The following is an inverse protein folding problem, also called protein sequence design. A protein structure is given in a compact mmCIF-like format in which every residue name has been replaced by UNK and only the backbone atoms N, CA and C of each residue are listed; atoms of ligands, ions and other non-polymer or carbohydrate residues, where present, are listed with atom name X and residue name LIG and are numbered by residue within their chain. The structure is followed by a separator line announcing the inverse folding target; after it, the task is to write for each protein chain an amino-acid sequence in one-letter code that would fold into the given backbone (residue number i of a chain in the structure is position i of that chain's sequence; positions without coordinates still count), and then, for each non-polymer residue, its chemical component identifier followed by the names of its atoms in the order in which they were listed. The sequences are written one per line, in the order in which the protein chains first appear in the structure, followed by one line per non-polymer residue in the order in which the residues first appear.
data_IF_143581586964
#
_entry.id   IF_143581586964
#
_cell.length_a   1.000
_cell.length_b   1.000
_cell.length_c   1.000
_cell.angle_alpha   90.00
_cell.angle_beta   90.00
_cell.angle_gamma   90.00
#
_symmetry.space_group_name_H-M   'P 1'
#
loop_
_entity.id
_entity.type
_entity.pdbx_description
1 polymer ?
#
# COMPACT_ATOMS: atom_id res chain seq x y z
N UNK A 1 -26.25 3.61 13.05
CA UNK A 1 -24.71 3.10 13.00
C UNK A 1 -24.37 3.78 11.74
N UNK A 2 -24.17 4.79 11.39
CA UNK A 2 -23.63 5.61 9.69
C UNK A 2 -22.48 4.76 9.71
N UNK A 3 -21.81 4.76 8.63
CA UNK A 3 -20.64 4.21 8.35
C UNK A 3 -20.27 5.56 7.46
N UNK A 4 -19.03 5.57 8.60
CA UNK A 4 -18.56 6.97 7.94
C UNK A 4 -17.92 6.86 6.50
N UNK A 5 -18.22 7.64 5.48
CA UNK A 5 -17.43 7.78 4.42
C UNK A 5 -15.52 7.00 4.33
N UNK A 6 -14.84 6.42 3.35
CA UNK A 6 -13.56 6.40 3.41
C UNK A 6 -13.27 7.52 2.35
N UNK A 7 -13.63 8.56 2.82
CA UNK A 7 -13.66 9.94 1.53
C UNK A 7 -12.46 10.54 1.52
N UNK A 8 -11.19 10.31 3.11
CA UNK A 8 -10.33 11.50 2.89
C UNK A 8 -8.63 10.79 2.99
N UNK A 9 -8.40 9.71 1.84
CA UNK A 9 -7.19 9.75 1.64
C UNK A 9 -6.50 10.64 0.62
N UNK A 10 -5.62 11.83 1.40
CA UNK A 10 -4.90 12.52 0.73
C UNK A 10 -3.76 11.73 -0.11
N UNK A 11 -3.22 12.28 -1.43
CA UNK A 11 -2.36 12.19 -1.97
C UNK A 11 -1.48 13.10 -2.59
N UNK A 12 -0.32 13.27 -1.88
CA UNK A 12 0.26 14.27 -2.53
C UNK A 12 1.06 13.56 -3.77
N UNK A 13 1.66 14.26 -4.34
CA UNK A 13 3.11 14.33 -5.52
C UNK A 13 3.72 15.05 -5.82
N UNK A 14 5.29 14.75 -4.81
CA UNK A 14 6.68 15.36 -5.21
C UNK A 14 6.82 15.51 -6.86
N UNK A 15 6.92 17.20 -6.93
CA UNK A 15 7.51 16.28 -8.85
C UNK A 15 8.62 16.62 -9.17
N UNK A 16 9.89 16.61 -8.14
CA UNK A 16 11.48 16.47 -8.33
C UNK A 16 12.29 15.47 -7.21
N UNK A 17 12.31 13.91 -7.27
CA UNK A 17 13.01 13.84 -6.23
C UNK A 17 14.21 13.32 -7.42
N UNK A 18 15.94 13.75 -6.42
CA UNK A 18 16.74 13.50 -7.18
C UNK A 18 17.03 12.05 -7.13
N UNK A 19 17.96 11.62 -8.07
CA UNK A 19 18.65 10.52 -8.03
C UNK A 19 19.15 9.73 -6.95
N UNK A 20 19.76 10.60 -6.21
CA UNK A 20 20.68 10.74 -4.84
C UNK A 20 19.55 10.50 -4.00
N UNK A 21 18.23 10.89 -4.25
CA UNK A 21 17.34 10.36 -2.94
C UNK A 21 17.26 9.08 -2.78
N UNK A 22 17.26 8.19 -4.40
CA UNK A 22 17.20 6.76 -4.20
C UNK A 22 18.41 6.09 -4.31
N UNK A 23 19.30 6.60 -4.28
CA UNK A 23 20.97 6.20 -3.68
C UNK A 23 20.79 5.92 -1.96
N UNK A 24 20.14 6.10 -1.09
CA UNK A 24 19.71 5.59 0.55
C UNK A 24 19.63 3.90 0.35
N UNK A 25 20.22 3.05 0.81
CA UNK A 25 19.58 2.41 1.15
C UNK A 25 18.34 1.62 1.47
N UNK A 26 18.13 2.40 2.82
CA UNK A 26 16.94 2.42 3.45
C UNK A 26 15.72 2.39 2.44
N UNK A 27 15.89 3.35 1.81
CA UNK A 27 14.71 4.17 1.06
C UNK A 27 14.49 3.17 -0.29
N UNK A 28 15.65 2.39 -0.73
CA UNK A 28 15.93 1.78 -1.88
C UNK A 28 14.99 0.75 -1.10
N UNK A 29 15.36 -0.17 -0.49
CA UNK A 29 14.83 -1.55 0.45
C UNK A 29 13.57 -1.00 0.64
N UNK A 30 13.52 -0.29 1.19
CA UNK A 30 11.86 -0.03 1.86
C UNK A 30 10.37 0.26 0.05
N UNK A 31 11.16 0.88 -0.52
CA UNK A 31 10.53 1.21 -2.08
C UNK A 31 10.35 0.53 -3.11
N UNK A 32 11.32 -0.75 -2.47
CA UNK A 32 11.99 -1.62 -3.85
C UNK A 32 12.43 -0.84 -5.17
N UNK A 33 13.57 -0.58 -4.74
CA UNK A 33 14.18 0.03 -6.10
C UNK A 33 15.82 0.53 -5.80
N UNK A 34 16.50 0.13 -6.88
CA UNK A 34 15.93 -0.26 -8.25
C UNK A 34 15.03 -1.34 -8.84
N UNK A 35 15.25 -2.59 -7.63
CA UNK A 35 15.31 -4.04 -8.27
C UNK A 35 13.80 -3.89 -8.78
N UNK A 36 12.91 -3.24 -8.55
CA UNK A 36 11.39 -3.48 -9.05
C UNK A 36 11.31 -2.55 -10.32
N UNK A 37 10.95 -2.43 -11.47
CA UNK A 37 11.09 -1.38 -12.42
C UNK A 37 9.40 -0.87 -12.60
N UNK A 38 9.00 -0.14 -12.39
CA UNK A 38 7.42 -0.15 -12.47
C UNK A 38 6.54 0.09 -13.93
N UNK A 39 7.32 0.60 -14.90
CA UNK A 39 6.80 0.83 -15.82
C UNK A 39 6.52 -0.25 -16.63
N UNK A 40 7.79 -1.25 -16.22
CA UNK A 40 8.36 -2.49 -17.15
C UNK A 40 6.66 -3.58 -16.63
N UNK A 41 5.93 -3.66 -15.38
CA UNK A 41 5.25 -4.58 -14.69
C UNK A 41 4.08 -3.85 -15.25
N UNK A 42 3.86 -2.60 -15.59
CA UNK A 42 2.51 -2.43 -16.19
C UNK A 42 2.12 -2.24 -17.45
N UNK A 43 3.49 -2.27 -18.01
CA UNK A 43 3.34 -3.06 -19.91
C UNK A 43 2.81 -4.80 -19.93
N UNK A 44 3.95 -5.37 -19.23
CA UNK A 44 3.57 -6.90 -18.94
C UNK A 44 2.21 -7.29 -18.77
N UNK A 45 1.27 -6.75 -17.10
CA UNK A 45 0.19 -6.50 -16.86
C UNK A 45 -0.64 -5.94 -17.42
N UNK A 46 -0.69 -5.08 -18.52
CA UNK A 46 -1.61 -4.74 -19.39
C UNK A 46 -1.63 -5.80 -20.59
N UNK A 47 -0.46 -6.23 -21.07
CA UNK A 47 -0.52 -7.30 -21.93
C UNK A 47 -1.38 -8.27 -21.44
N UNK A 48 -0.96 -9.01 -20.26
CA UNK A 48 -1.78 -10.01 -19.94
C UNK A 48 -3.89 -10.10 -19.59
N UNK A 49 -3.53 -8.68 -19.14
CA UNK A 49 -5.06 -8.34 -18.78
C UNK A 49 -5.69 -6.60 -19.89
N UNK A 50 -5.44 -6.88 -21.24
CA UNK A 50 -5.80 -6.10 -21.96
C UNK A 50 -7.11 -5.11 -21.66
N UNK A 51 -8.31 -5.47 -20.75
CA UNK A 51 -9.28 -4.58 -20.21
C UNK A 51 -9.16 -3.80 -19.61
N UNK A 52 -9.21 -5.08 -18.47
CA UNK A 52 -9.54 -3.77 -16.66
C UNK A 52 -8.09 -3.27 -16.55
N UNK A 53 -6.73 -4.11 -16.12
CA UNK A 53 -5.51 -3.50 -15.74
C UNK A 53 -5.47 -2.46 -16.89
N UNK A 54 -5.68 -2.39 -17.97
CA UNK A 54 -5.57 -1.52 -18.97
C UNK A 54 -5.86 -0.51 -18.90
N UNK A 55 -7.16 -0.23 -18.38
CA UNK A 55 -7.75 0.56 -18.42
C UNK A 55 -7.60 1.07 -16.89
N UNK A 56 -7.61 0.87 -16.00
CA UNK A 56 -6.84 1.13 -14.20
C UNK A 56 -5.47 2.24 -14.79
N UNK A 57 -4.46 1.12 -15.56
CA UNK A 57 -3.55 1.62 -15.55
C UNK A 57 -3.37 3.08 -16.07
N UNK A 58 -3.99 3.67 -17.09
CA UNK A 58 -4.44 4.72 -17.88
C UNK A 58 -5.10 5.68 -16.77
N UNK A 59 -5.16 5.16 -15.73
CA UNK A 59 -6.27 6.42 -14.58
C UNK A 59 -4.89 6.12 -13.48
N UNK A 60 -3.95 5.78 -12.93
CA UNK A 60 -3.30 5.60 -12.18
C UNK A 60 -1.68 5.04 -12.49
N UNK A 61 -0.73 5.93 -12.11
CA UNK A 61 0.75 5.31 -12.01
C UNK A 61 1.55 5.33 -10.61
N UNK A 62 2.40 4.72 -11.10
CA UNK A 62 3.59 5.22 -9.97
C UNK A 62 3.27 4.56 -8.29
N UNK A 63 2.30 3.73 -8.79
CA UNK A 63 1.84 2.46 -7.26
C UNK A 63 2.75 1.62 -7.10
N UNK A 64 3.69 1.59 -5.90
CA UNK A 64 4.11 0.92 -5.53
C UNK A 64 3.88 -0.04 -4.64
N UNK A 65 4.16 -1.52 -3.93
CA UNK A 65 4.57 -2.26 -3.03
C UNK A 65 5.11 -1.75 -1.96
N UNK A 66 5.21 -1.63 -0.67
CA UNK A 66 6.47 -1.35 0.10
C UNK A 66 7.04 -2.22 0.65
N UNK A 67 7.85 -2.09 1.19
CA UNK A 67 9.08 -3.51 1.86
C UNK A 67 9.02 -3.01 3.45
N UNK A 68 8.02 -3.29 3.58
CA UNK A 68 7.86 -2.59 5.06
C UNK A 68 8.78 -3.08 6.27
N UNK A 69 8.67 -3.27 7.60
CA UNK A 69 9.59 -3.96 8.38
C UNK A 69 7.95 -4.81 9.09
N UNK A 70 8.95 -6.02 9.42
CA UNK A 70 7.98 -6.89 9.92
C UNK A 70 7.26 -7.15 11.09
N UNK A 71 7.73 -6.11 12.42
CA UNK A 71 7.42 -5.98 13.55
C UNK A 71 6.36 -5.16 13.20
N UNK A 72 6.59 -3.84 12.75
CA UNK A 72 5.66 -3.38 12.28
C UNK A 72 4.38 -3.43 11.53
N UNK A 73 4.31 -3.93 10.38
CA UNK A 73 3.87 -4.07 9.99
C UNK A 73 2.03 -5.29 10.77
N UNK A 74 3.37 -6.10 10.90
CA UNK A 74 2.18 -7.24 11.62
C UNK A 74 1.05 -6.53 12.78
N UNK A 75 1.64 -5.44 13.29
CA UNK A 75 1.10 -5.23 14.78
C UNK A 75 0.11 -4.21 14.03
N UNK A 76 0.89 -3.32 12.78
CA UNK A 76 -0.37 -2.58 11.77
C UNK A 76 -1.74 -3.23 11.48
N UNK A 77 -1.33 -4.24 11.12
CA UNK A 77 -2.16 -5.19 10.34
C UNK A 77 -3.26 -6.21 11.40
N UNK A 78 -3.01 -6.21 12.57
CA UNK A 78 -3.82 -6.62 14.17
C UNK A 78 -4.54 -5.62 14.13
N UNK A 79 -4.27 -4.62 14.14
CA UNK A 79 -4.85 -3.19 14.46
C UNK A 79 -6.03 -2.67 13.22
N UNK A 80 -5.71 -3.57 12.26
CA UNK A 80 -6.72 -3.02 10.69
C UNK A 80 -7.89 -4.37 11.11
N UNK A 81 -8.18 -5.38 11.20
CA UNK A 81 -9.07 -6.16 11.68
C UNK A 81 -10.03 -5.21 11.85
N UNK A 82 -11.27 -5.41 10.97
CA UNK A 82 -12.53 -5.15 11.12
C UNK A 82 -12.46 -3.57 11.56
N UNK A 83 -11.86 -2.90 10.62
CA UNK A 83 -11.15 -1.20 10.94
C UNK A 83 -11.58 -0.39 9.09
N UNK A 84 -11.62 0.71 9.63
CA UNK A 84 -11.63 1.91 9.02
C UNK A 84 -10.03 2.28 8.90
N UNK A 85 -9.58 3.11 7.42
CA UNK A 85 -8.32 3.66 7.42
C UNK A 85 -7.78 4.91 9.05
N UNK A 86 -8.57 5.23 8.80
CA UNK A 86 -9.04 6.64 9.52
C UNK A 86 -8.27 5.84 10.66
N UNK A 87 -9.04 5.49 11.73
CA UNK A 87 -9.15 4.87 12.78
C UNK A 87 -7.96 3.82 12.54
N UNK A 88 -7.27 3.40 12.13
CA UNK A 88 -6.04 1.95 11.81
C UNK A 88 -5.01 3.08 11.69
N UNK A 89 -5.04 4.39 10.72
CA UNK A 89 -3.82 5.37 11.71
C UNK A 89 -4.08 6.26 13.08
N UNK A 90 -5.41 6.12 13.32
CA UNK A 90 -5.36 7.22 14.64
C UNK A 90 -4.51 5.82 16.30
N UNK A 91 -5.28 4.66 15.68
CA UNK A 91 -4.87 3.46 16.74
C UNK A 91 -3.19 3.39 16.48
N UNK A 92 -2.23 3.56 15.00
CA UNK A 92 -1.16 3.37 15.05
C UNK A 92 -0.15 4.38 15.63
N UNK A 93 -0.88 5.43 15.50
CA UNK A 93 -0.30 6.73 15.93
C UNK A 93 -0.23 6.68 17.55
N UNK A 94 -1.16 6.30 18.34
CA UNK A 94 -1.19 5.72 19.90
C UNK A 94 -0.32 5.05 20.11
N UNK A 95 -0.19 3.84 19.67
CA UNK A 95 1.12 2.75 19.67
C UNK A 95 2.11 3.86 19.73
N UNK A 96 2.57 4.42 18.91
CA UNK A 96 3.63 5.27 18.64
C UNK A 96 4.06 6.55 20.00
N UNK A 97 2.80 7.36 19.85
CA UNK A 97 3.11 8.15 21.22
C UNK A 97 3.15 7.47 22.69
N UNK A 98 2.34 6.54 22.89
CA UNK A 98 2.14 6.17 23.93
C UNK A 98 3.46 5.24 24.60
N UNK A 99 4.04 4.37 23.16
CA UNK A 99 5.03 3.19 24.17
C UNK A 99 6.26 3.57 23.23
N UNK A 100 6.30 4.28 22.18
CA UNK A 100 7.60 4.66 21.34
C UNK A 100 8.70 5.46 21.85
N UNK A 101 9.82 5.35 21.20
CA UNK A 101 10.50 6.09 21.78
C UNK A 101 10.42 7.58 20.63
N UNK A 102 10.69 8.70 21.54
CA UNK A 102 10.73 9.86 20.72
C UNK A 102 11.20 9.85 19.53
N UNK A 103 11.28 10.95 18.60
CA UNK A 103 12.96 10.86 17.90
C UNK A 103 13.81 12.25 18.21
N UNK A 104 13.46 12.69 18.92
CA UNK A 104 14.01 13.77 19.77
C UNK A 104 15.03 13.48 20.62
N UNK A 105 14.55 11.89 21.44
CA UNK A 105 15.62 11.06 22.55
C UNK A 105 16.83 10.02 22.11
N UNK A 106 16.52 9.87 20.39
CA UNK A 106 17.46 8.85 19.76
C UNK A 106 19.30 9.92 19.49
N UNK A 107 19.75 9.19 19.74
CA UNK A 107 21.34 9.63 19.92
C UNK A 107 21.46 10.04 18.62
N UNK A 108 22.03 11.21 18.26
CA UNK A 108 22.48 11.87 16.80
C UNK A 108 23.50 10.89 16.09
N UNK A 109 23.97 10.32 16.46
CA UNK A 109 24.70 9.18 16.58
C UNK A 109 23.89 8.15 15.67
N UNK A 110 23.15 7.43 16.10
CA UNK A 110 21.90 6.34 15.70
C UNK A 110 22.00 7.40 14.30
N UNK A 111 21.11 8.38 14.46
CA UNK A 111 20.53 9.05 13.03
C UNK A 111 22.14 9.01 12.30
N UNK A 112 23.20 9.38 12.59
CA UNK A 112 24.06 9.87 11.65
C UNK A 112 24.72 8.02 10.68
N UNK A 113 24.54 7.05 12.04
CA UNK A 113 24.73 5.66 11.56
C UNK A 113 23.89 5.44 11.00
N UNK A 114 22.81 5.59 10.49
CA UNK A 114 21.06 5.34 9.42
C UNK A 114 21.60 6.37 8.44
N UNK A 115 21.78 7.77 8.82
CA UNK A 115 21.47 8.59 7.97
C UNK A 115 22.50 8.19 6.88
N UNK A 116 22.37 7.71 5.61
CA UNK A 116 23.59 8.06 4.49
C UNK A 116 23.60 9.52 3.96
N UNK A 117 24.26 10.40 3.99
CA UNK A 117 24.79 12.00 4.18
C UNK A 117 23.45 12.19 3.39
N UNK A 118 22.27 12.42 3.55
CA UNK A 118 21.35 12.88 2.74
C UNK A 118 21.35 14.39 2.56
N UNK A 119 21.89 15.08 1.52
CA UNK A 119 21.34 16.71 1.69
C UNK A 119 20.49 16.88 1.01
N UNK A 120 19.55 16.19 0.94
CA UNK A 120 18.13 16.57 0.89
C UNK A 120 18.13 17.53 2.24
N UNK A 121 17.86 19.02 1.49
CA UNK A 121 17.68 20.58 2.18
C UNK A 121 15.83 20.58 1.84
N UNK A 122 15.03 19.73 2.26
CA UNK A 122 13.90 19.73 2.37
C UNK A 122 13.81 20.71 3.44
N UNK A 123 12.80 21.93 3.65
CA UNK A 123 12.09 22.58 4.40
C UNK A 123 10.93 21.56 4.77
N UNK A 124 10.87 20.94 5.55
CA UNK A 124 9.54 20.22 6.28
C UNK A 124 8.92 21.41 7.20
N UNK A 125 7.32 21.93 6.74
CA UNK A 125 6.69 22.68 7.27
C UNK A 125 6.24 21.65 8.48
N UNK A 126 7.01 21.83 9.53
CA UNK A 126 6.82 20.39 10.86
C UNK A 126 5.83 20.53 11.24
N UNK A 127 4.70 19.36 11.34
CA UNK A 127 3.88 19.05 12.19
C UNK A 127 4.83 19.41 13.57
N UNK A 128 3.94 20.23 14.48
CA UNK A 128 4.94 20.45 15.64
C UNK A 128 5.98 19.23 16.48
N UNK A 129 7.07 19.36 16.54
CA UNK A 129 8.13 18.53 17.09
C UNK A 129 7.89 17.83 17.88
N UNK A 130 6.52 18.20 18.88
CA UNK A 130 6.55 17.40 20.18
C UNK A 130 5.63 15.84 19.57
N UNK A 131 5.29 15.79 18.67
CA UNK A 131 4.73 14.64 18.13
C UNK A 131 5.38 13.36 17.10
N UNK A 132 6.72 13.31 17.22
CA UNK A 132 7.30 12.42 16.10
C UNK A 132 7.84 11.64 16.93
N UNK A 133 7.34 10.09 16.73
CA UNK A 133 7.73 8.67 17.55
C UNK A 133 8.02 8.08 16.63
N UNK A 134 8.98 6.78 17.15
CA UNK A 134 9.45 5.87 16.53
C UNK A 134 7.70 4.45 16.64
N UNK A 135 8.50 3.91 15.71
CA UNK A 135 7.12 2.53 15.91
C UNK A 135 7.38 1.92 17.83
N UNK A 136 7.02 1.14 18.63
CA UNK A 136 7.62 0.65 19.80
C UNK A 136 8.07 -0.33 19.24
N UNK A 137 9.39 -0.82 20.10
CA UNK A 137 9.94 -1.87 20.17
C UNK A 137 9.41 -3.33 20.67
N UNK A 138 9.29 -4.60 20.40
CA UNK A 138 8.57 -5.62 21.26
C UNK A 138 8.90 -5.10 22.46
N UNK A 139 9.68 -5.02 23.34
CA UNK A 139 10.55 -5.02 24.66
C UNK A 139 9.95 -3.57 24.94
N UNK A 140 9.22 -2.15 24.35
CA UNK A 140 8.61 -1.41 24.73
C UNK A 140 7.17 -2.03 25.00
N UNK A 141 6.41 -2.80 24.04
CA UNK A 141 5.43 -2.87 23.91
C UNK A 141 4.55 -3.97 24.86
N UNK A 142 5.69 -4.94 25.29
CA UNK A 142 5.44 -5.58 26.27
C UNK A 142 5.40 -5.54 27.65
N UNK A 143 5.37 -4.37 27.85
CA UNK A 143 5.13 -3.83 29.41
C UNK A 143 3.52 -3.58 29.13
N UNK A 144 2.63 -3.11 27.85
CA UNK A 144 1.27 -2.51 27.91
C UNK A 144 0.40 -4.06 28.91
N UNK A 145 -0.10 -3.29 29.14
CA UNK A 145 -1.39 -4.17 29.14
C UNK A 145 -2.61 -4.31 28.84
N UNK A 146 -3.28 -5.28 28.40
CA UNK A 146 -4.71 -4.90 28.16
C UNK A 146 -5.50 -3.79 28.06
N UNK A 147 -5.60 -3.29 29.46
CA UNK A 147 -6.25 -2.54 30.13
C UNK A 147 -6.28 -1.33 29.71
N UNK A 148 -4.36 -0.96 29.64
CA UNK A 148 -4.32 0.62 29.42
C UNK A 148 -4.79 0.61 27.39
N UNK A 149 -4.15 -0.38 27.01
CA UNK A 149 -5.09 -0.76 25.02
C UNK A 149 -6.01 -0.43 25.71
N UNK A 150 -6.93 -1.35 26.07
CA UNK A 150 -8.61 -0.69 26.26
C UNK A 150 -8.95 0.60 26.37
N UNK A 151 -8.33 1.72 26.98
CA UNK A 151 -8.30 3.05 27.71
C UNK A 151 -7.92 3.76 26.58
N UNK A 152 -7.07 3.31 26.06
CA UNK A 152 -6.50 4.45 24.76
C UNK A 152 -7.26 3.96 23.22
N UNK A 153 -8.49 3.22 23.42
CA UNK A 153 -9.45 2.96 22.37
C UNK A 153 -9.09 1.29 21.41
N UNK A 154 -8.03 0.76 21.61
CA UNK A 154 -8.02 -0.24 20.54
C UNK A 154 -9.70 -1.33 21.03
N UNK A 155 -9.66 -1.23 21.87
CA UNK A 155 -11.54 -2.38 21.92
C UNK A 155 -10.88 -4.23 22.55
N UNK A 156 -11.61 -4.88 21.34
CA UNK A 156 -11.45 -6.14 21.29
C UNK A 156 -10.02 -6.84 20.81
N UNK A 157 -9.06 -5.68 20.13
CA UNK A 157 -7.80 -5.64 19.44
C UNK A 157 -7.04 -5.61 20.57
N UNK A 158 -7.04 -5.04 21.82
CA UNK A 158 -5.73 -5.03 23.11
C UNK A 158 -5.98 -6.16 23.16
N UNK A 159 -6.54 -7.05 23.85
CA UNK A 159 -6.12 -8.40 23.87
C UNK A 159 -5.82 -9.49 22.61
N UNK A 160 -5.88 -8.73 21.25
CA UNK A 160 -5.26 -9.64 19.97
C UNK A 160 -3.42 -9.17 20.54
N UNK A 161 -3.34 -7.93 20.53
CA UNK A 161 -1.54 -7.56 20.92
C UNK A 161 -0.85 -7.84 21.33
N UNK A 162 -1.68 -7.99 23.22
CA UNK A 162 -0.77 -8.55 23.89
C UNK A 162 -0.34 -9.75 23.95
N UNK A 163 -1.36 -10.72 23.60
CA UNK A 163 -1.28 -12.02 23.20
C UNK A 163 -0.40 -12.73 22.05
N UNK A 164 -0.34 -11.35 20.96
CA UNK A 164 0.48 -11.55 20.33
C UNK A 164 1.85 -11.29 20.49
N UNK A 165 1.94 -9.97 21.47
CA UNK A 165 3.30 -9.89 21.47
C UNK A 165 4.36 -10.87 22.27
N UNK A 166 2.95 -11.54 23.45
CA UNK A 166 3.35 -12.67 24.32
C UNK A 166 4.01 -13.96 23.15
N UNK A 167 3.08 -14.58 21.93
CA UNK A 167 3.41 -15.37 21.17
C UNK A 167 5.18 -15.44 20.57
N UNK A 168 4.99 -13.81 20.10
CA UNK A 168 6.62 -13.20 19.35
C UNK A 168 7.18 -13.03 20.05
N UNK A 169 7.20 -13.00 21.59
CA UNK A 169 8.41 -13.02 22.62
C UNK A 169 9.29 -14.28 22.50
N UNK A 170 7.95 -14.91 22.62
CA UNK A 170 8.41 -16.91 23.19
C UNK A 170 8.94 -17.51 22.29
N UNK A 171 8.82 -16.73 20.51
CA UNK A 171 9.28 -17.19 19.30
C UNK A 171 10.58 -16.56 19.14
N UNK A 172 11.65 -15.66 19.73
CA UNK A 172 12.47 -15.30 19.76
C UNK A 172 12.23 -13.61 19.28
N UNK A 173 11.18 -13.14 19.63
CA UNK A 173 10.87 -11.77 19.27
C UNK A 173 10.90 -10.97 17.90
N UNK A 174 11.43 -9.92 17.68
CA UNK A 174 11.10 -9.51 16.62
C UNK A 174 12.03 -10.34 15.47
N UNK A 175 13.19 -10.63 16.00
CA UNK A 175 14.15 -11.29 14.93
C UNK A 175 13.25 -12.61 14.43
N UNK A 176 12.63 -13.25 15.32
CA UNK A 176 11.84 -14.38 14.90
C UNK A 176 10.52 -14.00 13.60
N UNK A 177 10.10 -12.84 13.43
CA UNK A 177 9.54 -12.18 11.96
C UNK A 177 10.59 -12.15 10.59
N UNK A 178 12.01 -11.14 11.17
CA UNK A 178 12.90 -10.86 10.50
C UNK A 178 13.23 -12.25 9.84
N UNK A 179 13.66 -13.43 10.95
CA UNK A 179 13.74 -14.37 10.07
C UNK A 179 13.41 -15.53 9.35
N UNK A 180 11.98 -15.48 9.68
CA UNK A 180 10.62 -15.78 8.49
C UNK A 180 10.96 -15.46 7.40
N UNK A 181 10.99 -13.97 7.24
CA UNK A 181 11.08 -13.31 6.00
C UNK A 181 12.55 -13.59 5.47
N UNK A 182 13.82 -13.73 5.81
CA UNK A 182 14.84 -13.83 5.32
C UNK A 182 15.30 -15.29 4.95
N UNK A 183 14.18 -16.19 5.35
CA UNK A 183 14.39 -17.77 5.05
C UNK A 183 14.09 -17.73 3.74
N UNK A 184 15.21 -18.44 2.91
CA UNK A 184 14.28 -18.79 1.83
C UNK A 184 14.87 -20.28 1.24
N UNK A 185 14.84 -20.91 2.01
CA UNK A 185 15.38 -22.97 1.97
C UNK A 185 14.35 -23.23 1.38
N UNK A 186 13.14 -23.21 1.78
CA UNK A 186 11.79 -23.24 0.90
C UNK A 186 11.72 -23.23 -0.56
N UNK A 187 11.08 -24.36 -1.27
CA UNK A 187 10.41 -23.51 -2.54
C UNK A 187 9.27 -22.94 -2.56
N UNK A 188 9.18 -21.54 -3.25
CA UNK A 188 8.18 -20.32 -2.81
C UNK A 188 6.47 -20.83 -2.26
N UNK A 189 5.89 -21.88 -2.88
CA UNK A 189 4.67 -22.54 -2.68
C UNK A 189 4.63 -23.04 -1.03
N UNK A 190 5.63 -23.86 -0.36
CA UNK A 190 5.90 -24.25 0.59
C UNK A 190 6.41 -23.13 1.83
N UNK A 191 6.88 -21.83 1.04
CA UNK A 191 7.12 -21.09 2.14
C UNK A 191 6.47 -20.34 2.27
N UNK A 192 5.45 -19.83 1.64
CA UNK A 192 3.87 -19.31 1.57
C UNK A 192 3.55 -19.58 2.62
N UNK A 193 2.95 -21.11 2.44
CA UNK A 193 2.06 -22.01 3.66
C UNK A 193 2.89 -21.32 5.16
N UNK A 194 3.97 -22.10 4.84
CA UNK A 194 4.78 -22.06 6.32
C UNK A 194 4.49 -20.37 6.91
N UNK A 195 4.88 -19.55 6.28
CA UNK A 195 4.77 -18.24 6.67
C UNK A 195 3.37 -17.85 7.22
N UNK A 196 2.08 -18.14 6.53
CA UNK A 196 0.85 -17.95 6.55
C UNK A 196 0.57 -18.86 7.84
N UNK A 197 0.94 -19.85 8.02
CA UNK A 197 0.99 -20.66 9.31
C UNK A 197 1.63 -20.10 10.59
N UNK A 198 2.70 -19.95 10.16
CA UNK A 198 3.22 -19.48 11.46
C UNK A 198 2.42 -17.70 11.86
N UNK A 199 2.15 -16.88 11.24
CA UNK A 199 1.28 -16.07 11.23
C UNK A 199 -0.36 -15.64 11.47
N UNK A 200 -0.79 -17.09 11.36
CA UNK A 200 -1.82 -16.91 11.38
C UNK A 200 -2.59 -17.68 12.87
N UNK A 201 -1.33 -17.97 13.73
CA UNK A 201 -1.17 -18.77 15.03
C UNK A 201 -1.09 -17.49 15.83
N UNK A 202 -0.63 -16.23 15.44
CA UNK A 202 -0.90 -14.62 16.38
C UNK A 202 -2.47 -14.58 16.67
N UNK A 203 -2.49 -13.89 17.52
CA UNK A 203 -3.98 -13.65 17.99
C UNK A 203 -4.83 -12.54 17.33
N UNK A 204 -6.00 -12.56 16.43
CA UNK A 204 -6.19 -11.37 15.41
C UNK A 204 -6.04 -11.87 14.52
N UNK A 205 -4.92 -12.52 13.96
CA UNK A 205 -4.42 -12.69 12.43
C UNK A 205 -5.16 -13.67 12.10
N UNK A 206 -5.79 -14.09 11.18
CA UNK A 206 -6.59 -14.37 9.95
C UNK A 206 -6.35 -14.38 8.64
N UNK A 207 -6.41 -15.26 8.07
CA UNK A 207 -5.92 -15.37 6.81
C UNK A 207 -5.71 -14.21 5.38
N UNK A 208 -6.39 -13.46 5.75
CA UNK A 208 -6.34 -11.83 5.00
C UNK A 208 -5.74 -10.98 5.55
N UNK A 209 -5.35 -10.77 6.97
CA UNK A 209 -3.93 -10.18 7.63
C UNK A 209 -2.80 -10.66 7.45
N UNK A 210 -3.09 -12.03 7.18
CA UNK A 210 -1.49 -12.79 6.90
C UNK A 210 -1.31 -12.67 5.60
N UNK A 211 -2.23 -12.65 4.90
CA UNK A 211 -1.71 -12.52 3.36
C UNK A 211 -1.32 -10.53 3.23
N UNK A 212 -1.63 -9.77 4.25
CA UNK A 212 -1.19 -8.35 3.91
C UNK A 212 0.00 -8.56 4.44
N UNK A 213 0.24 -9.33 6.00
CA UNK A 213 1.60 -9.25 6.35
C UNK A 213 2.76 -9.80 5.53
N UNK A 214 2.17 -10.79 4.25
CA UNK A 214 3.33 -11.59 3.62
C UNK A 214 3.26 -10.72 2.76
N UNK A 215 2.07 -10.17 1.89
CA UNK A 215 2.65 -9.16 0.96
C UNK A 215 3.60 -8.04 0.57
N UNK A 216 3.26 -7.15 2.24
CA UNK A 216 3.71 -5.81 2.42
C UNK A 216 4.74 -6.16 3.03
N UNK A 217 5.44 -7.13 3.67
CA UNK A 217 6.65 -6.97 4.84
C UNK A 217 7.29 -8.52 4.68
N UNK A 218 6.64 -9.72 4.17
CA UNK A 218 7.50 -10.89 4.43
C UNK A 218 8.14 -11.55 2.51
N UNK A 219 7.97 -10.51 2.10
CA UNK A 219 8.79 -10.98 0.32
C UNK A 219 7.90 -11.78 -0.41
N UNK A 220 6.14 -11.57 0.25
CA UNK A 220 5.30 -12.50 -1.08
C UNK A 220 5.03 -11.42 -2.07
N UNK A 221 5.27 -11.42 -3.32
CA UNK A 221 4.54 -10.42 -4.21
C UNK A 221 3.71 -11.37 -4.87
N UNK A 222 3.38 -12.57 -4.95
CA UNK A 222 2.39 -13.06 -5.28
C UNK A 222 1.19 -13.29 -4.34
N UNK A 223 1.22 -13.47 -3.12
CA UNK A 223 0.19 -13.48 -2.35
C UNK A 223 -0.91 -12.60 -2.31
N UNK A 224 -2.20 -12.72 -2.28
CA UNK A 224 -3.24 -11.89 -2.77
C UNK A 224 -4.00 -11.54 -1.33
N UNK A 225 -4.22 -10.46 0.07
CA UNK A 225 -4.89 -10.54 0.55
C UNK A 225 -6.81 -10.19 0.04
N UNK A 226 -7.21 -11.51 -0.11
CA UNK A 226 -8.53 -11.34 -0.49
C UNK A 226 -9.66 -10.45 0.78
N UNK A 227 -10.27 -9.79 0.80
CA UNK A 227 -11.23 -9.29 1.63
C UNK A 227 -12.60 -8.79 0.48
N UNK A 228 -13.27 -8.55 0.89
CA UNK A 228 -14.89 -7.82 0.72
C UNK A 228 -14.22 -7.22 -1.04
N UNK A 229 -13.08 -6.18 -0.97
CA UNK A 229 -12.96 -5.04 -2.34
C UNK A 229 -12.74 -6.03 -3.51
N UNK A 230 -11.74 -7.06 -3.08
CA UNK A 230 -10.96 -8.07 -3.78
C UNK A 230 -12.00 -9.20 -4.49
N UNK A 231 -12.90 -9.73 -3.25
CA UNK A 231 -14.01 -10.65 -3.84
C UNK A 231 -15.05 -10.18 -4.87
N UNK A 232 -15.51 -8.71 -4.69
CA UNK A 232 -16.15 -8.30 -5.64
C UNK A 232 -15.19 -7.97 -7.06
N UNK A 233 -13.97 -7.57 -6.85
CA UNK A 233 -13.34 -7.81 -8.27
C UNK A 233 -13.38 -9.06 -8.86
N UNK A 234 -12.69 -9.66 -8.17
CA UNK A 234 -12.90 -11.66 -8.37
C UNK A 234 -14.16 -12.11 -9.09
N UNK A 235 -15.38 -11.67 -8.35
CA UNK A 235 -16.29 -12.06 -9.30
C UNK A 235 -16.31 -10.52 -10.69
N UNK A 236 -16.21 -9.93 -11.09
CA UNK A 236 -16.26 -8.85 -12.09
C UNK A 236 -15.02 -9.62 -13.12
N UNK A 237 -13.88 -10.34 -12.37
CA UNK A 237 -12.88 -10.81 -13.48
C UNK A 237 -13.95 -12.64 -13.69
N UNK A 238 -14.47 -13.21 -13.04
CA UNK A 238 -15.37 -14.57 -13.30
C UNK A 238 -14.65 -15.73 -12.90
N UNK A 239 -13.42 -15.17 -11.76
CA UNK A 239 -12.83 -16.30 -11.27
C UNK A 239 -13.58 -16.85 -9.76
N UNK A 240 -14.99 -16.48 -9.91
CA UNK A 240 -15.82 -16.52 -8.54
C UNK A 240 -17.20 -16.64 -8.91
N UNK A 241 -17.91 -17.55 -9.27
CA UNK A 241 -19.64 -17.51 -9.51
C UNK A 241 -20.18 -16.20 -8.64
N UNK A 242 -21.31 -15.58 -9.59
CA UNK A 242 -21.56 -13.84 -9.26
C UNK A 242 -22.50 -14.65 -7.59
N UNK A 243 -23.11 -15.87 -7.50
CA UNK A 243 -24.16 -16.15 -6.43
C UNK A 243 -23.21 -16.53 -5.46
N UNK A 244 -21.77 -16.43 -5.71
CA UNK A 244 -21.38 -16.38 -4.22
C UNK A 244 -21.51 -15.19 -3.34
N UNK A 245 -22.05 -15.67 -1.94
CA UNK A 245 -22.19 -14.68 -1.03
C UNK A 245 -21.36 -14.76 0.20
N UNK A 246 -20.49 -15.82 0.51
CA UNK A 246 -19.34 -15.46 1.62
C UNK A 246 -17.82 -16.04 0.83
N UNK A 247 -16.62 -15.59 1.21
CA UNK A 247 -15.11 -16.46 1.33
C UNK A 247 -15.43 -17.52 2.31
N UNK A 248 -15.11 -18.94 2.15
CA UNK A 248 -13.99 -19.76 2.46
C UNK A 248 -13.05 -20.04 1.92
N UNK A 249 -11.90 -20.93 3.01
CA UNK A 249 -10.39 -20.59 2.74
C UNK A 249 -10.59 -21.55 1.68
N UNK A 250 -11.20 -21.98 0.85
CA UNK A 250 -11.35 -22.94 -0.19
C UNK A 250 -11.19 -21.93 -1.41
N UNK A 251 -11.74 -21.15 -1.25
CA UNK A 251 -12.20 -19.70 -2.44
C UNK A 251 -11.43 -18.60 -2.17
N UNK A 252 -10.92 -18.63 -0.83
CA UNK A 252 -9.36 -17.78 -0.97
C UNK A 252 -8.43 -17.91 -1.32
N UNK A 253 -8.05 -19.71 -1.62
CA UNK A 253 -7.07 -19.90 -1.93
C UNK A 253 -7.13 -20.18 -4.12
N UNK A 254 -8.17 -20.71 -4.17
CA UNK A 254 -9.04 -20.27 -5.90
C UNK A 254 -8.86 -18.62 -6.42
N UNK A 255 -9.66 -17.77 -5.34
CA UNK A 255 -9.18 -16.44 -5.93
C UNK A 255 -7.59 -15.95 -6.06
N UNK A 256 -6.91 -16.30 -4.92
CA UNK A 256 -5.70 -16.17 -5.36
C UNK A 256 -4.87 -16.33 -6.34
N UNK A 257 -5.07 -17.85 -6.69
CA UNK A 257 -4.36 -18.73 -7.93
C UNK A 257 -5.13 -18.34 -9.20
N UNK A 258 -6.30 -17.86 -9.09
CA UNK A 258 -6.76 -17.00 -10.49
C UNK A 258 -6.08 -15.79 -10.62
N UNK A 259 -5.78 -14.56 -9.90
CA UNK A 259 -4.59 -13.75 -10.03
C UNK A 259 -3.64 -13.88 -10.43
N UNK A 260 -2.88 -14.87 -10.02
CA UNK A 260 -1.00 -15.55 -9.97
C UNK A 260 -1.67 -16.13 -11.95
N UNK A 261 -2.38 -16.71 -12.09
CA UNK A 261 -2.50 -17.48 -13.26
C UNK A 261 -2.63 -16.16 -14.26
N UNK A 262 -3.08 -15.20 -13.63
CA UNK A 262 -3.14 -14.12 -14.76
C UNK A 262 -1.73 -12.90 -14.54
N UNK A 263 -1.78 -12.61 -13.74
CA UNK A 263 -0.19 -11.31 -13.25
C UNK A 263 0.74 -12.20 -12.67
N UNK A 264 1.29 -13.64 -12.69
CA UNK A 264 2.47 -14.34 -12.22
C UNK A 264 2.99 -13.79 -10.64
N UNK A 265 4.23 -13.81 -10.97
CA UNK A 265 4.96 -13.95 -9.72
C UNK A 265 4.72 -12.52 -8.78
N UNK A 266 4.06 -11.28 -9.36
CA UNK A 266 4.05 -10.23 -9.48
C UNK A 266 2.65 -10.14 -8.66
N UNK A 267 1.75 -10.98 -8.57
CA UNK A 267 0.07 -10.95 -8.79
C UNK A 267 -0.28 -10.02 -7.46
N UNK A 268 0.11 -9.80 -6.51
CA UNK A 268 -0.58 -8.81 -5.37
C UNK A 268 0.04 -7.93 -5.49
N UNK A 269 1.28 -7.46 -5.98
CA UNK A 269 1.48 -6.47 -6.71
C UNK A 269 0.14 -5.49 -7.81
N UNK A 270 -0.16 -5.77 -8.75
CA UNK A 270 -0.68 -6.13 -9.88
C UNK A 270 -2.37 -5.46 -9.13
N UNK A 271 -2.83 -6.66 -8.33
CA UNK A 271 -3.85 -6.63 -7.50
C UNK A 271 -3.83 -5.15 -6.88
N UNK A 272 -2.80 -4.38 -6.34
CA UNK A 272 -2.46 -3.27 -5.30
C UNK A 272 -3.25 -2.31 -6.22
N UNK A 273 -2.51 -1.91 -7.66
CA UNK A 273 -3.36 -1.55 -8.39
C UNK A 273 -4.80 -1.29 -9.02
N UNK A 274 -5.10 -2.52 -9.03
CA UNK A 274 -6.45 -2.62 -9.34
C UNK A 274 -7.48 -2.30 -7.96
N UNK A 275 -7.03 -2.29 -6.79
CA UNK A 275 -7.42 -1.87 -5.54
C UNK A 275 -7.09 -0.59 -5.78
N UNK A 276 -6.53 -0.10 -6.04
CA UNK A 276 -5.94 1.69 -5.68
C UNK A 276 -6.91 2.34 -6.58
N UNK A 277 -7.34 1.89 -7.84
CA UNK A 277 -8.24 2.31 -9.00
C UNK A 277 -9.88 1.84 -8.93
N UNK A 278 -10.11 1.02 -8.27
CA UNK A 278 -11.45 1.12 -7.35
C UNK A 278 -11.75 2.19 -6.15
N UNK A 279 -10.72 2.74 -5.33
CA UNK A 279 -11.13 3.78 -4.84
C UNK A 279 -11.80 5.09 -5.27
N UNK A 280 -12.41 5.55 -4.87
CA UNK A 280 -13.36 6.85 -5.09
C UNK A 280 -12.49 8.18 -5.67
N UNK A 281 -11.51 8.32 -5.06
CA UNK A 281 -10.16 9.13 -4.94
C UNK A 281 -9.74 9.23 -6.26
N UNK A 282 -9.34 8.19 -6.84
CA UNK A 282 -8.63 8.05 -8.07
C UNK A 282 -9.56 8.01 -9.52
N UNK A 283 -11.01 7.41 -8.94
CA UNK A 283 -12.13 7.69 -10.12
C UNK A 283 -12.35 9.12 -10.38
N UNK A 284 -12.26 9.65 -9.19
CA UNK A 284 -12.75 11.06 -8.97
C UNK A 284 -11.80 12.03 -9.85
N UNK A 285 -10.42 12.11 -9.74
CA UNK A 285 -9.30 12.71 -10.46
C UNK A 285 -9.00 12.28 -11.63
N UNK A 286 -9.61 10.82 -12.12
CA UNK A 286 -9.10 11.00 -13.46
C UNK A 286 -10.59 11.32 -14.40
N UNK A 287 -11.67 11.65 -13.93
CA UNK A 287 -12.89 12.08 -14.25
C UNK A 287 -12.50 13.89 -14.71
N UNK A 288 -12.11 14.21 -13.58
CA UNK A 288 -11.40 15.85 -13.41
C UNK A 288 -10.43 15.84 -14.67
N UNK A 289 -9.40 14.85 -14.87
CA UNK A 289 -8.32 15.00 -15.94
C UNK A 289 -8.71 14.92 -16.97
N UNK A 290 -9.85 14.15 -17.17
CA UNK A 290 -10.23 13.86 -18.60
C UNK A 290 -11.07 14.97 -19.11
N UNK A 291 -11.99 15.61 -18.13
CA UNK A 291 -13.00 17.09 -18.37
C UNK A 291 -11.65 17.78 -18.89
N UNK A 292 -10.56 18.38 -18.25
CA UNK A 292 -9.36 19.02 -18.45
C UNK A 292 -8.72 18.78 -20.34
N UNK A 293 -8.74 17.69 -20.16
CA UNK A 293 -8.24 17.07 -21.55
C UNK A 293 -9.39 17.29 -22.79
N UNK A 294 -10.25 17.10 -22.38
CA UNK A 294 -11.50 17.39 -23.18
C UNK A 294 -11.59 18.78 -23.28
N UNK A 295 -11.70 19.63 -22.62
CA UNK A 295 -11.87 21.28 -22.85
C UNK A 295 -10.28 21.60 -23.54
N UNK A 296 -9.56 21.15 -23.43
CA UNK A 296 -7.72 21.62 -23.94
C UNK A 296 -7.95 21.36 -25.33
N UNK A 297 -8.66 20.27 -25.67
CA UNK A 297 -8.34 19.55 -27.00
C UNK A 297 -9.61 20.21 -27.60
N UNK A 298 -10.38 20.93 -27.11
CA UNK A 298 -11.69 21.43 -27.90
C UNK A 298 -11.09 23.11 -27.75
N UNK A 299 -9.97 23.49 -27.32
CA UNK A 299 -9.86 25.09 -27.50
C UNK A 299 -8.53 24.77 -28.22
N UNK A 300 -8.00 23.92 -28.34
CA UNK A 300 -6.68 23.62 -29.90
C UNK A 300 -7.61 23.61 -30.74
N UNK A 301 -9.06 22.71 -31.09
CA UNK A 301 -9.53 23.01 -32.21
C UNK A 301 -10.40 23.96 -32.71
N UNK A 302 -10.82 25.03 -31.73
CA UNK A 302 -11.09 25.90 -32.34
C UNK A 302 -10.19 27.40 -32.56
N UNK A 303 -8.85 26.75 -31.78
CA UNK A 303 -7.82 27.73 -32.27
C UNK A 303 -7.25 27.58 -33.58
N UNK A 304 -7.09 26.68 -34.35
CA UNK A 304 -6.89 26.14 -35.63
C UNK A 304 -8.34 26.61 -36.56
N UNK A 305 -9.13 26.23 -36.39
CA UNK A 305 -10.24 26.58 -36.89
C UNK A 305 -10.09 27.87 -37.50
N UNK A 306 -10.31 28.99 -36.48
CA UNK A 306 -9.31 30.67 -36.48
C UNK A 306 -8.52 30.27 -37.35
N UNK A 307 -7.29 30.09 -37.12
CA UNK A 307 -6.36 30.39 -37.74
C UNK A 307 -6.43 29.59 -39.98
N UNK A 308 -7.47 29.04 -40.21
CA UNK A 308 -8.07 28.33 -40.88
C UNK A 308 -8.59 29.48 -41.97
N UNK A 309 -9.26 30.75 -41.57
CA UNK A 309 -10.51 31.28 -42.01
C UNK A 309 -9.90 32.62 -42.62
N UNK A 310 -8.38 33.04 -42.41
CA UNK A 310 -7.96 33.82 -42.90
C UNK A 310 -7.16 34.58 -44.03
N UNK A 311 -7.69 34.90 -45.10
CA UNK A 311 -6.84 35.26 -46.19
C UNK A 311 -7.79 34.27 -47.65
N UNK A 312 -8.38 34.74 -48.41
CA UNK A 312 -8.67 35.12 -49.20
C UNK A 312 -9.24 36.64 -49.81
N UNK A 313 -7.97 37.08 -50.29
CA UNK A 313 -8.28 38.26 -50.97
C UNK A 313 -9.06 38.45 -52.66
N UNK A 314 -9.83 38.90 -52.52
CA UNK A 314 -10.78 39.25 -53.49
C UNK A 314 -9.73 40.43 -54.61
N UNK A 315 -9.17 39.89 -55.66
CA UNK A 315 -8.24 41.12 -56.48
C UNK A 315 -9.23 41.29 -57.56
N UNK A 316 -9.98 42.61 -57.08
CA UNK A 316 -10.49 43.15 -58.51
C UNK A 316 -9.84 43.58 -59.61
N UNK A 317 -10.25 43.41 -60.84
CA UNK A 317 -9.31 43.71 -62.23
C UNK A 317 -9.40 44.98 -62.58
N UNK A 318 -9.06 45.81 -62.81
CA UNK A 318 -9.10 47.44 -63.24
C UNK A 318 -9.70 47.37 -64.80
N UNK A 319 -10.35 48.06 -65.43
CA UNK A 319 -10.40 48.63 -66.55
C UNK A 319 -9.56 50.13 -66.61
#
# INVERSE_FOLDING_TARGET
MERLNDEEVQVSTHPQMSEQFFNDKFLGDYLQYPQVVIPDFYEQWTQRDPKYFKQVSQQIGGVRCLRQDPWECTLSFICSSNNNIQRIMQLVHKLRTNYGSKLEDIPEQTIKDIAVESQVKGKSEAASSDDQHLFPTLKQLEKATEQELRDLGFGYRAGFIVKSVQIIKENGGEEWLRAMRADKSLKDSERIDNIREKLVSLRGVGRKVADCIMLFSMDCPSVIPVDTHVFQLAKRFGFVKSSATSVNEKLHREIGEAFVRVYGEHAGWAHQILFAGDLKVFQKKHAENQEKEAVSSLKKRSRSEMEGSGTKKLETKPE
#
